data_IF_794201257022
#
_entry.id   IF_794201257022
#
_cell.length_a   1.000
_cell.length_b   1.000
_cell.length_c   1.000
_cell.angle_alpha   90.00
_cell.angle_beta   90.00
_cell.angle_gamma   90.00
#
_symmetry.space_group_name_H-M   'P 1'
#
loop_
_entity.id
_entity.type
_entity.pdbx_description
1 polymer ?
#
# COMPACT_ATOMS: atom_id res chain seq x y z
N UNK A 1 -10.33 20.88 14.38
CA UNK A 1 -9.24 21.80 14.22
C UNK A 1 -8.64 20.97 12.76
N UNK A 2 -9.11 22.29 11.70
CA UNK A 2 -8.29 21.48 10.05
C UNK A 2 -6.75 21.84 10.23
N UNK A 3 -6.32 21.01 9.81
CA UNK A 3 -4.63 21.10 9.41
C UNK A 3 -4.27 22.13 8.45
N UNK A 4 -3.51 22.58 8.82
CA UNK A 4 -3.53 24.07 7.36
C UNK A 4 -2.50 22.99 5.90
N UNK A 5 -3.29 23.41 5.30
CA UNK A 5 -2.88 22.83 3.62
C UNK A 5 -1.36 23.69 3.14
N UNK A 6 -0.43 22.51 2.74
CA UNK A 6 0.62 22.75 2.38
C UNK A 6 0.49 22.72 0.75
N UNK A 7 0.16 23.47 -0.05
CA UNK A 7 -0.33 22.54 -1.81
C UNK A 7 1.17 22.88 -1.78
N UNK A 8 1.10 21.55 -2.89
CA UNK A 8 3.04 21.91 -4.26
C UNK A 8 2.50 22.89 -5.09
N UNK A 9 3.72 23.09 -4.69
CA UNK A 9 3.91 24.83 -5.34
C UNK A 9 5.21 24.88 -6.78
N UNK A 10 6.29 23.72 -6.25
CA UNK A 10 7.44 23.57 -7.04
C UNK A 10 8.01 21.89 -7.14
N UNK A 11 7.54 21.56 -8.62
CA UNK A 11 8.35 20.23 -9.11
C UNK A 11 9.82 20.07 -10.11
N UNK A 12 10.19 19.59 -9.82
CA UNK A 12 11.62 18.94 -10.58
C UNK A 12 11.04 17.19 -11.40
N UNK A 13 11.24 17.17 -12.38
CA UNK A 13 11.35 15.95 -12.82
C UNK A 13 12.39 15.25 -13.41
N UNK A 14 13.15 14.53 -12.88
CA UNK A 14 14.70 13.99 -13.34
C UNK A 14 14.47 12.38 -14.37
N UNK A 15 14.89 12.84 -15.61
CA UNK A 15 14.70 11.72 -16.57
C UNK A 15 15.11 10.04 -15.63
N UNK A 16 15.65 9.87 -14.47
CA UNK A 16 15.89 8.60 -14.13
C UNK A 16 14.82 8.46 -13.09
N UNK A 17 13.40 9.26 -12.75
CA UNK A 17 12.75 8.70 -12.70
C UNK A 17 12.21 9.06 -11.08
N UNK A 18 12.69 10.17 -10.48
CA UNK A 18 12.61 10.52 -9.23
C UNK A 18 11.82 11.97 -9.91
N UNK A 19 11.26 12.27 -8.80
CA UNK A 19 10.36 13.75 -8.43
C UNK A 19 10.70 14.16 -7.42
N UNK A 20 11.33 15.47 -7.32
CA UNK A 20 11.56 16.34 -6.23
C UNK A 20 10.62 17.40 -6.09
N UNK A 21 9.58 17.42 -4.99
CA UNK A 21 8.40 18.31 -4.52
C UNK A 21 8.82 19.43 -3.40
N UNK A 22 8.50 20.85 -3.81
CA UNK A 22 8.73 21.93 -2.49
C UNK A 22 6.93 21.80 -2.59
N UNK A 23 6.44 21.65 -0.99
CA UNK A 23 5.19 22.20 -0.75
C UNK A 23 4.99 23.49 0.63
N UNK A 24 4.29 24.24 0.14
CA UNK A 24 4.45 25.35 0.81
C UNK A 24 3.38 26.31 1.45
N UNK A 25 3.16 26.77 2.70
CA UNK A 25 1.68 27.43 2.88
C UNK A 25 2.37 27.91 4.56
N UNK A 26 1.02 28.63 4.95
CA UNK A 26 1.09 29.97 6.31
C UNK A 26 0.97 28.41 7.39
N UNK A 27 0.87 28.82 8.07
CA UNK A 27 0.94 28.24 9.51
C UNK A 27 0.18 29.00 10.48
N UNK A 28 -0.89 29.00 11.36
CA UNK A 28 -1.94 29.60 12.20
C UNK A 28 -0.84 29.62 13.85
N UNK A 29 -0.77 30.51 14.61
CA UNK A 29 -0.60 30.10 15.80
C UNK A 29 -1.29 28.87 16.28
N UNK A 30 0.06 27.72 17.11
CA UNK A 30 -0.53 26.52 17.23
C UNK A 30 -1.10 25.52 16.13
N UNK A 31 -1.29 26.05 15.03
CA UNK A 31 -1.79 24.87 14.05
C UNK A 31 -0.55 24.28 13.41
N UNK A 32 -0.92 22.83 13.13
CA UNK A 32 -0.23 22.09 12.46
C UNK A 32 -0.30 21.44 11.15
N UNK A 33 0.26 21.26 10.25
CA UNK A 33 0.62 20.69 9.05
C UNK A 33 0.15 19.61 9.19
N UNK A 34 -0.48 18.79 8.08
CA UNK A 34 -0.01 17.30 7.34
C UNK A 34 -0.51 16.68 5.89
N UNK A 35 0.78 16.33 5.63
CA UNK A 35 1.27 15.70 4.76
C UNK A 35 0.71 14.44 4.34
N UNK A 36 0.52 14.07 3.44
CA UNK A 36 -0.08 12.25 2.73
C UNK A 36 0.76 11.87 1.36
N UNK A 37 1.14 10.95 2.03
CA UNK A 37 1.93 10.17 0.87
C UNK A 37 1.46 8.41 0.88
N UNK A 38 2.11 8.17 -0.53
CA UNK A 38 1.88 6.55 -0.60
C UNK A 38 2.56 5.76 0.24
N UNK A 39 2.45 4.75 0.91
CA UNK A 39 2.69 4.23 1.85
C UNK A 39 4.56 3.75 1.16
N UNK A 40 4.32 2.79 0.05
CA UNK A 40 5.56 2.86 -0.84
C UNK A 40 6.69 4.11 -0.50
N UNK A 41 6.16 5.18 -0.42
CA UNK A 41 6.92 6.53 -0.94
C UNK A 41 7.66 6.82 0.37
N UNK A 42 7.24 6.46 1.40
CA UNK A 42 7.11 6.83 2.87
C UNK A 42 8.94 7.03 3.10
N UNK A 43 9.38 6.07 3.01
CA UNK A 43 11.00 5.79 3.33
C UNK A 43 11.91 6.55 2.61
N UNK A 44 11.27 7.30 1.36
CA UNK A 44 12.64 7.94 0.51
C UNK A 44 11.69 9.76 0.61
N UNK A 45 10.36 9.74 1.15
CA UNK A 45 10.37 11.03 1.93
C UNK A 45 10.71 11.39 2.86
N UNK A 46 10.92 10.23 3.98
CA UNK A 46 11.77 10.29 5.23
C UNK A 46 12.92 10.60 5.13
N UNK A 47 13.99 9.83 4.61
CA UNK A 47 14.95 10.28 3.82
C UNK A 47 15.80 11.57 3.36
N UNK A 48 14.72 12.00 2.47
CA UNK A 48 14.79 12.95 1.54
C UNK A 48 13.93 14.57 2.08
N UNK A 49 13.30 13.99 3.24
CA UNK A 49 12.49 15.65 3.76
C UNK A 49 13.23 16.56 4.30
N UNK A 50 13.05 17.39 3.74
CA UNK A 50 13.39 19.19 4.02
C UNK A 50 12.54 19.84 4.64
N UNK A 51 12.84 20.71 6.03
CA UNK A 51 11.57 21.90 6.39
C UNK A 51 12.36 23.22 6.54
N UNK A 52 11.97 24.01 5.68
CA UNK A 52 12.56 25.00 5.86
C UNK A 52 11.20 25.93 6.65
N UNK A 53 11.37 27.37 7.20
CA UNK A 53 10.10 28.10 8.17
C UNK A 53 11.25 29.91 7.62
N UNK A 54 10.26 30.46 7.68
CA UNK A 54 10.29 32.25 7.59
C UNK A 54 9.09 32.82 8.50
N UNK A 55 10.02 33.10 9.32
CA UNK A 55 8.90 33.79 10.41
C UNK A 55 9.68 33.60 11.93
N UNK A 56 8.95 34.18 13.15
CA UNK A 56 9.67 33.80 14.19
C UNK A 56 8.68 32.83 15.66
N UNK A 57 9.10 31.61 14.77
CA UNK A 57 8.89 30.19 15.69
C UNK A 57 9.85 28.93 15.31
N UNK A 58 10.36 28.23 16.13
CA UNK A 58 10.53 26.71 15.80
C UNK A 58 9.53 25.78 15.09
N UNK A 59 9.85 24.55 14.61
CA UNK A 59 9.12 23.61 14.39
C UNK A 59 9.79 22.78 15.41
N UNK A 60 8.74 22.16 16.20
CA UNK A 60 8.72 21.27 18.05
C UNK A 60 8.37 19.84 17.44
N UNK A 61 8.57 19.57 16.43
CA UNK A 61 8.71 18.08 15.96
C UNK A 61 8.13 17.73 14.56
N UNK A 62 8.81 16.68 14.18
CA UNK A 62 7.95 16.08 13.35
C UNK A 62 7.44 14.51 13.49
N UNK A 63 5.99 14.05 13.27
CA UNK A 63 5.49 12.56 13.40
C UNK A 63 5.07 12.13 12.20
N UNK A 64 5.17 11.05 12.53
CA UNK A 64 4.80 10.17 11.11
C UNK A 64 4.24 8.73 11.56
N UNK A 65 3.10 8.35 10.91
CA UNK A 65 2.28 7.18 11.11
C UNK A 65 3.12 6.27 10.76
N UNK A 66 4.41 5.84 11.90
CA UNK A 66 5.04 4.58 12.09
C UNK A 66 3.99 3.41 11.77
N UNK A 67 3.55 2.58 11.11
CA UNK A 67 3.45 1.33 11.25
C UNK A 67 4.58 -0.17 11.21
N UNK A 68 4.22 -1.02 12.11
CA UNK A 68 4.77 -2.18 11.44
C UNK A 68 4.16 -2.16 9.51
N UNK A 69 5.27 -2.88 9.03
CA UNK A 69 4.57 -3.30 7.59
C UNK A 69 3.78 -4.30 8.03
N UNK A 70 2.16 -4.42 6.89
CA UNK A 70 1.66 -5.32 7.18
C UNK A 70 2.24 -6.78 6.85
N UNK A 71 3.47 -7.18 6.02
CA UNK A 71 3.90 -8.21 5.90
C UNK A 71 4.27 -8.52 6.92
N UNK A 72 5.22 -8.04 8.34
CA UNK A 72 5.85 -8.28 9.08
C UNK A 72 4.40 -8.43 10.12
N UNK A 73 3.15 -8.14 10.48
CA UNK A 73 2.64 -8.27 11.10
C UNK A 73 1.52 -9.41 10.70
N UNK A 74 1.47 -9.51 9.69
CA UNK A 74 0.73 -11.16 8.93
C UNK A 74 1.90 -12.24 9.25
N UNK A 75 3.19 -12.19 9.29
CA UNK A 75 3.98 -13.32 9.87
C UNK A 75 3.80 -13.36 11.40
N UNK A 76 2.98 -13.01 11.61
CA UNK A 76 2.59 -12.87 13.52
C UNK A 76 1.59 -14.52 13.79
N UNK A 77 1.00 -14.17 12.49
CA UNK A 77 -0.08 -15.40 12.41
C UNK A 77 -0.04 -16.97 12.07
N UNK A 78 -0.04 -17.99 12.31
CA UNK A 78 0.11 -19.31 12.01
C UNK A 78 -0.29 -19.68 10.72
N UNK A 79 -0.79 -18.93 9.61
CA UNK A 79 -1.14 -19.36 8.65
C UNK A 79 -1.13 -17.98 7.73
N UNK A 80 -0.78 -17.84 5.93
CA UNK A 80 -0.59 -17.01 5.40
C UNK A 80 -1.92 -17.45 4.21
N UNK A 81 -2.41 -16.26 3.90
CA UNK A 81 -3.60 -16.28 3.01
C UNK A 81 -3.18 -15.48 1.36
N UNK A 82 -2.65 -16.07 0.83
CA UNK A 82 -2.06 -15.65 -0.55
C UNK A 82 -2.97 -14.80 -1.56
N UNK A 83 -2.89 -14.08 -2.82
CA UNK A 83 -3.75 -14.00 -4.06
C UNK A 83 -3.98 -15.17 -4.44
N UNK A 84 -5.17 -15.53 -4.34
CA UNK A 84 -6.44 -16.15 -5.65
C UNK A 84 -5.59 -17.86 -5.00
N UNK A 85 -5.07 -18.13 -3.77
CA UNK A 85 -4.45 -19.31 -2.91
C UNK A 85 -5.55 -20.15 -2.90
N UNK A 86 -5.72 -21.57 -3.05
CA UNK A 86 -6.94 -22.24 -2.63
C UNK A 86 -6.99 -22.99 -1.54
N UNK A 87 -8.33 -23.20 -0.95
CA UNK A 87 -8.34 -23.23 0.57
C UNK A 87 -7.82 -24.35 1.20
N UNK A 88 -7.89 -25.50 0.32
CA UNK A 88 -6.53 -26.45 0.67
C UNK A 88 -5.54 -25.78 1.30
N UNK A 89 -5.10 -25.37 0.31
CA UNK A 89 -3.77 -24.57 0.99
C UNK A 89 -3.65 -23.72 2.49
N UNK A 90 -4.18 -23.03 2.50
CA UNK A 90 -4.47 -22.42 4.15
C UNK A 90 -4.93 -23.63 4.86
N UNK A 91 -5.87 -24.36 4.59
CA UNK A 91 -6.08 -25.68 5.75
C UNK A 91 -4.90 -26.58 6.12
N UNK A 92 -4.32 -26.97 4.87
CA UNK A 92 -2.51 -27.51 5.18
C UNK A 92 -1.80 -27.01 6.01
N UNK A 93 -1.65 -25.63 6.29
CA UNK A 93 -0.98 -24.90 7.40
C UNK A 93 -1.37 -25.05 8.60
N UNK A 94 -3.16 -25.77 8.47
CA UNK A 94 -3.49 -25.77 9.93
C UNK A 94 -3.14 -27.35 10.89
N UNK A 95 -2.48 -27.96 10.19
CA UNK A 95 -2.32 -29.70 10.48
C UNK A 95 -2.30 -29.56 12.06
N UNK A 96 -2.95 -30.62 12.62
CA UNK A 96 -3.23 -30.47 14.12
C UNK A 96 -4.22 -30.20 14.72
N UNK A 97 -5.17 -29.46 14.09
CA UNK A 97 -6.01 -28.29 13.72
C UNK A 97 -7.16 -28.84 14.12
N UNK A 98 -8.67 -29.02 14.98
CA UNK A 98 -9.54 -29.16 14.53
C UNK A 98 -10.20 -28.57 13.67
N UNK A 99 -11.19 -29.16 12.83
CA UNK A 99 -12.09 -28.88 12.43
C UNK A 99 -13.72 -29.44 11.91
N UNK A 100 -14.42 -28.41 11.68
CA UNK A 100 -16.15 -28.80 11.33
C UNK A 100 -16.54 -28.58 10.10
N UNK A 101 -16.25 -29.81 9.08
CA UNK A 101 -17.50 -30.17 7.87
C UNK A 101 -18.68 -30.19 7.81
N UNK A 102 -19.68 -29.35 7.08
CA UNK A 102 -20.85 -29.40 6.88
C UNK A 102 -21.23 -30.30 4.99
N UNK A 103 -21.95 -31.25 5.48
CA UNK A 103 -22.29 -31.93 3.71
C UNK A 103 -23.71 -32.00 3.68
N UNK A 104 -24.65 -31.11 3.16
CA UNK A 104 -25.64 -30.80 3.17
C UNK A 104 -26.23 -30.88 5.04
N UNK A 105 -26.78 -31.81 5.80
CA UNK A 105 -27.30 -31.89 7.24
C UNK A 105 -25.95 -32.33 7.89
N UNK A 106 -25.47 -33.50 7.43
CA UNK A 106 -24.51 -34.01 8.10
C UNK A 106 -23.12 -33.14 8.11
N UNK A 107 -22.88 -33.40 9.31
CA UNK A 107 -21.25 -32.74 9.94
C UNK A 107 -20.55 -33.87 10.40
N UNK A 108 -19.39 -33.10 10.08
CA UNK A 108 -18.08 -34.21 9.73
C UNK A 108 -17.27 -33.10 10.91
N UNK A 109 -16.69 -33.86 12.21
CA UNK A 109 -15.67 -32.98 12.59
C UNK A 109 -14.41 -34.20 12.62
N UNK A 110 -13.17 -33.13 12.57
CA UNK A 110 -11.87 -33.81 12.57
C UNK A 110 -10.55 -33.36 13.24
N UNK A 111 -9.67 -33.53 12.71
CA UNK A 111 -8.38 -33.15 13.35
C UNK A 111 -7.93 -33.56 11.72
N UNK A 112 -6.97 -31.98 10.89
CA UNK A 112 -7.02 -32.04 10.39
C UNK A 112 -5.21 -32.58 9.84
N UNK A 113 -4.97 -33.61 9.19
CA UNK A 113 -3.69 -34.28 8.85
C UNK A 113 -3.29 -34.06 7.91
N UNK A 114 -4.01 -33.06 6.74
CA UNK A 114 -3.52 -32.18 5.54
C UNK A 114 -4.39 -31.92 4.32
N UNK A 115 -4.22 -30.78 4.09
CA UNK A 115 -4.88 -30.69 2.57
C UNK A 115 -4.20 -30.35 1.54
N UNK A 116 -5.09 -30.51 -0.01
CA UNK A 116 -3.75 -30.51 -0.98
C UNK A 116 -5.11 -30.22 -2.50
N UNK A 117 -4.49 -29.86 -3.22
CA UNK A 117 -4.82 -29.60 -4.41
C UNK A 117 -4.42 -31.18 -5.53
N UNK A 118 -5.50 -31.72 -6.27
CA UNK A 118 -5.40 -32.95 -6.73
C UNK A 118 -5.47 -32.12 -8.01
N UNK A 119 -3.91 -32.08 -9.03
CA UNK A 119 -4.61 -32.19 -9.80
C UNK A 119 -5.41 -32.55 -11.38
N UNK A 120 -6.07 -32.23 -12.25
CA UNK A 120 -6.57 -32.53 -13.03
C UNK A 120 -6.25 -33.33 -13.82
N UNK A 121 -7.15 -34.79 -14.15
CA UNK A 121 -6.63 -35.55 -15.06
C UNK A 121 -7.70 -35.49 -16.13
N UNK A 122 -7.31 -36.53 -17.14
CA UNK A 122 -8.02 -36.38 -18.63
C UNK A 122 -9.47 -36.99 -18.40
N UNK A 123 -10.18 -37.27 -17.36
CA UNK A 123 -11.31 -37.67 -16.97
C UNK A 123 -12.40 -36.96 -15.79
N UNK A 124 -11.22 -36.31 -15.10
CA UNK A 124 -11.28 -35.72 -13.67
C UNK A 124 -10.65 -34.68 -13.11
N UNK A 125 -11.72 -33.98 -13.04
CA UNK A 125 -11.40 -32.31 -12.61
C UNK A 125 -10.65 -31.88 -11.64
N UNK A 126 -9.74 -30.41 -11.53
CA UNK A 126 -8.85 -30.30 -10.43
C UNK A 126 -9.82 -30.53 -9.00
N UNK A 127 -9.31 -31.26 -8.43
CA UNK A 127 -10.11 -30.97 -6.56
C UNK A 127 -9.34 -30.49 -5.62
N UNK A 128 -9.96 -30.34 -4.15
CA UNK A 128 -9.29 -29.72 -3.44
C UNK A 128 -10.24 -30.69 -2.12
N UNK A 129 -8.89 -31.27 -1.72
CA UNK A 129 -9.10 -32.47 -0.64
C UNK A 129 -8.32 -31.79 0.74
N UNK A 130 -9.24 -32.45 1.68
CA UNK A 130 -8.90 -32.66 2.72
C UNK A 130 -8.87 -33.87 3.89
N UNK A 131 -7.44 -34.11 4.64
CA UNK A 131 -7.55 -35.61 5.05
C UNK A 131 -8.10 -35.66 6.46
N UNK A 132 -8.88 -36.12 7.08
CA UNK A 132 -9.09 -35.81 8.70
C UNK A 132 -8.87 -37.23 9.48
N UNK A 133 -8.51 -37.09 10.67
CA UNK A 133 -8.64 -38.00 11.40
C UNK A 133 -9.94 -37.66 12.47
N UNK A 134 -11.04 -38.37 11.68
CA UNK A 134 -12.06 -38.41 12.65
C UNK A 134 -12.44 -38.53 14.48
N UNK A 135 -13.05 -38.11 15.08
CA UNK A 135 -13.21 -38.74 16.46
C UNK A 135 -13.82 -39.85 16.67
N UNK A 136 -13.80 -41.30 15.74
CA UNK A 136 -14.20 -42.64 15.60
C UNK A 136 -12.54 -42.89 15.75
N UNK A 137 -11.51 -42.31 15.22
CA UNK A 137 -10.12 -42.61 15.15
C UNK A 137 -9.98 -42.86 13.62
N UNK A 138 -10.76 -43.07 12.64
CA UNK A 138 -10.81 -43.13 11.25
C UNK A 138 -10.25 -41.94 10.67
N UNK A 139 -9.58 -42.20 9.50
CA UNK A 139 -8.40 -41.46 8.72
C UNK A 139 -9.58 -41.50 7.08
N UNK A 140 -10.38 -40.53 6.96
CA UNK A 140 -11.17 -39.92 5.52
C UNK A 140 -10.55 -39.09 5.00
N UNK A 141 -10.31 -38.85 3.61
CA UNK A 141 -10.89 -37.68 2.71
C UNK A 141 -11.68 -37.40 2.02
N UNK A 142 -11.74 -36.00 2.40
CA UNK A 142 -13.30 -35.24 2.01
C UNK A 142 -12.56 -34.29 1.08
N UNK A 143 -13.57 -34.25 -0.04
CA UNK A 143 -13.52 -33.04 -1.20
C UNK A 143 -14.47 -31.89 -0.43
N UNK A 144 -13.28 -30.80 -0.68
CA UNK A 144 -13.61 -29.62 0.23
C UNK A 144 -14.89 -28.83 -1.10
N UNK A 145 -15.01 -29.32 -2.33
CA UNK A 145 -16.09 -28.50 -3.03
C UNK A 145 -17.30 -29.05 -2.96
N UNK A 146 -17.59 -29.95 -2.02
CA UNK A 146 -18.94 -30.19 -1.77
C UNK A 146 -19.50 -29.92 -0.07
N UNK A 147 -18.43 -29.19 0.66
CA UNK A 147 -18.83 -28.61 1.87
C UNK A 147 -19.44 -27.48 1.24
N UNK A 148 -20.21 -27.68 1.96
CA UNK A 148 -21.43 -25.93 2.58
C UNK A 148 -21.27 -25.00 3.13
N UNK A 149 -20.16 -25.59 4.73
CA UNK A 149 -19.09 -24.76 5.35
C UNK A 149 -17.99 -25.71 5.99
N UNK A 150 -16.97 -24.94 6.37
CA UNK A 150 -16.15 -25.38 7.44
C UNK A 150 -15.51 -24.27 8.28
N UNK A 151 -15.46 -25.18 9.40
CA UNK A 151 -15.89 -24.10 11.17
C UNK A 151 -14.77 -24.92 11.49
N UNK A 152 -13.28 -23.68 12.19
CA UNK A 152 -12.88 -24.07 13.22
C UNK A 152 -13.74 -24.08 14.66
N UNK A 153 -14.06 -25.10 15.27
CA UNK A 153 -14.45 -24.94 16.90
C UNK A 153 -13.91 -23.87 17.97
N UNK A 154 -12.14 -23.82 17.56
CA UNK A 154 -11.36 -23.17 18.55
C UNK A 154 -11.55 -21.94 18.21
N UNK A 155 -11.96 -21.05 19.21
CA UNK A 155 -12.13 -19.78 19.69
C UNK A 155 -10.97 -18.69 19.38
N UNK A 156 -10.18 -19.23 20.05
CA UNK A 156 -8.51 -18.78 19.96
C UNK A 156 -8.17 -18.85 18.25
N UNK A 157 -8.00 -19.97 17.58
CA UNK A 157 -8.32 -19.80 15.75
C UNK A 157 -8.63 -19.34 14.82
N UNK A 158 -10.32 -18.97 15.40
CA UNK A 158 -11.14 -17.79 15.13
C UNK A 158 -11.05 -16.79 14.94
N UNK A 159 -10.34 -16.08 16.17
CA UNK A 159 -10.20 -15.15 16.23
C UNK A 159 -8.77 -14.60 16.02
N UNK A 160 -7.78 -15.35 15.07
CA UNK A 160 -7.11 -14.96 14.68
C UNK A 160 -7.38 -14.86 13.51
N UNK A 161 -7.98 -15.83 12.29
CA UNK A 161 -8.53 -15.47 11.56
C UNK A 161 -9.18 -14.00 11.17
N UNK A 162 -9.73 -13.59 12.28
CA UNK A 162 -10.72 -12.34 12.15
C UNK A 162 -9.66 -11.41 12.23
N UNK A 163 -8.73 -11.08 13.36
CA UNK A 163 -7.25 -10.29 13.47
C UNK A 163 -6.41 -9.91 11.71
N UNK A 164 -6.38 -11.52 11.44
CA UNK A 164 -6.12 -11.82 10.43
C UNK A 164 -6.77 -10.69 9.17
N UNK A 165 -7.34 -10.92 9.17
CA UNK A 165 -8.66 -10.41 8.09
C UNK A 165 -8.61 -8.50 8.24
N UNK A 166 -8.96 -8.58 9.55
CA UNK A 166 -8.83 -6.74 9.56
C UNK A 166 -7.19 -5.96 9.91
N UNK A 167 -6.59 -6.95 10.01
CA UNK A 167 -5.28 -6.34 9.58
C UNK A 167 -5.00 -5.82 8.30
N UNK A 168 -5.29 -7.22 7.10
CA UNK A 168 -5.48 -6.95 5.19
C UNK A 168 -6.50 -5.50 5.14
N UNK A 169 -7.78 -5.88 5.79
CA UNK A 169 -8.81 -4.73 5.94
C UNK A 169 -8.17 -3.15 6.25
N UNK A 170 -7.59 -2.62 7.27
CA UNK A 170 -6.40 -1.75 7.58
C UNK A 170 -5.35 -1.27 6.50
N UNK A 171 -4.92 -2.32 5.73
CA UNK A 171 -3.61 -2.37 4.94
C UNK A 171 -4.18 -1.60 4.06
N UNK A 172 -5.30 -2.01 3.50
CA UNK A 172 -6.16 -1.72 2.20
C UNK A 172 -6.88 -0.33 2.67
N UNK A 173 -6.69 0.53 3.70
CA UNK A 173 -7.47 1.66 3.97
C UNK A 173 -6.25 2.50 4.63
N UNK A 174 -4.64 1.84 4.23
CA UNK A 174 -3.53 2.42 4.68
C UNK A 174 -2.60 2.47 3.69
N UNK A 175 -3.30 2.37 2.63
CA UNK A 175 -2.35 2.90 1.33
C UNK A 175 -1.86 4.51 1.59
N UNK A 176 -2.70 5.28 2.22
CA UNK A 176 -1.96 6.39 2.21
C UNK A 176 -1.10 6.77 3.97
N UNK A 177 0.17 7.32 4.19
CA UNK A 177 0.51 7.65 5.25
C UNK A 177 0.97 8.92 5.36
N UNK A 178 0.79 9.65 6.72
CA UNK A 178 0.57 10.89 6.78
C UNK A 178 2.22 11.65 7.86
N UNK A 179 2.40 12.47 7.37
CA UNK A 179 3.27 13.11 8.02
C UNK A 179 2.96 14.01 8.54
N UNK A 180 3.25 14.68 9.77
CA UNK A 180 2.42 15.51 10.81
C UNK A 180 3.64 16.80 11.21
N UNK A 181 3.85 17.93 10.85
CA UNK A 181 4.51 18.70 11.07
C UNK A 181 4.27 19.78 12.13
N UNK A 182 4.49 19.67 13.17
CA UNK A 182 4.00 20.02 14.69
C UNK A 182 4.15 21.26 15.11
N UNK A 183 3.97 21.83 15.47
CA UNK A 183 4.31 23.79 15.77
C UNK A 183 3.37 23.79 17.49
N UNK A 184 4.29 24.23 18.09
CA UNK A 184 3.99 25.02 19.12
C UNK A 184 4.41 26.58 19.34
N UNK A 185 4.16 26.90 18.02
CA UNK A 185 4.63 28.45 18.01
C UNK A 185 3.34 29.32 18.27
N UNK A 186 3.77 30.49 18.59
CA UNK A 186 2.93 31.59 19.07
C UNK A 186 2.41 32.23 18.01
N UNK A 187 3.21 32.06 16.64
CA UNK A 187 3.09 32.84 16.04
C UNK A 187 3.22 32.57 14.58
N UNK A 188 2.42 33.67 13.76
CA UNK A 188 2.35 32.38 12.43
C UNK A 188 3.25 32.99 11.78
N UNK A 189 3.61 31.81 10.47
CA UNK A 189 5.06 31.35 9.69
C UNK A 189 4.33 30.66 8.67
N UNK A 190 5.66 30.95 8.02
CA UNK A 190 5.06 30.18 6.19
C UNK A 190 6.45 29.09 6.57
N UNK A 191 5.83 27.67 6.15
CA UNK A 191 6.66 26.75 6.23
C UNK A 191 6.92 26.23 4.68
N UNK A 192 7.83 25.39 3.95
CA UNK A 192 7.80 24.71 2.87
C UNK A 192 8.06 23.29 3.43
N UNK A 193 8.60 22.50 2.49
CA UNK A 193 8.81 20.82 2.56
C UNK A 193 8.91 20.71 1.27
N UNK A 194 10.45 20.61 1.41
CA UNK A 194 10.94 19.60 -0.13
C UNK A 194 11.40 18.28 1.05
N UNK A 195 10.96 17.33 -0.69
CA UNK A 195 10.96 15.85 -0.51
C UNK A 195 11.14 15.37 -1.94
N UNK A 196 11.79 14.15 -2.02
CA UNK A 196 11.77 13.61 -3.22
C UNK A 196 11.10 11.77 -3.47
N UNK A 197 10.25 11.67 -4.35
CA UNK A 197 10.05 10.58 -4.17
C UNK A 197 9.76 9.83 -6.06
N UNK A 198 9.69 8.63 -6.07
CA UNK A 198 10.16 8.09 -7.40
C UNK A 198 8.66 8.91 -8.33
N UNK A 199 8.98 8.83 -9.48
CA UNK A 199 7.87 9.60 -10.25
C UNK A 199 8.24 8.37 -11.60
N UNK A 200 7.15 8.69 -12.46
CA UNK A 200 7.62 8.17 -13.99
C UNK A 200 8.28 9.28 -14.49
N UNK A 201 9.18 8.01 -15.92
CA UNK A 201 9.75 8.78 -16.50
C UNK A 201 9.27 10.02 -17.29
N UNK A 202 9.52 11.43 -17.40
CA UNK A 202 8.82 11.90 -18.57
C UNK A 202 9.33 12.39 -19.63
N UNK A 203 8.79 12.38 -20.80
CA UNK A 203 8.60 12.22 -22.54
C UNK A 203 8.83 13.43 -23.13
N UNK A 204 9.82 13.74 -24.30
CA UNK A 204 10.02 14.94 -24.89
C UNK A 204 9.54 14.33 -26.47
N UNK A 205 8.83 15.02 -27.19
CA UNK A 205 9.24 15.08 -28.41
C UNK A 205 9.36 16.85 -28.78
N UNK A 206 9.99 16.51 -30.01
CA UNK A 206 10.49 18.03 -30.86
C UNK A 206 10.31 17.95 -32.42
N UNK A 207 9.49 18.67 -33.03
CA UNK A 207 9.20 18.75 -34.50
C UNK A 207 9.64 20.22 -35.02
N UNK A 208 10.43 20.15 -35.75
CA UNK A 208 11.23 21.08 -36.81
C UNK A 208 10.19 21.11 -38.07
N UNK A 209 9.50 22.58 -38.12
CA UNK A 209 8.61 23.18 -38.78
C UNK A 209 8.83 23.86 -39.28
N UNK A 210 9.53 23.38 -40.99
CA UNK A 210 10.10 24.34 -41.71
C UNK A 210 8.85 25.04 -43.20
N UNK A 211 9.15 26.41 -43.33
CA UNK A 211 7.92 27.14 -44.08
C UNK A 211 8.90 27.64 -45.28
N UNK A 212 8.23 27.84 -46.45
CA UNK A 212 8.70 28.31 -47.85
C UNK A 212 9.21 29.84 -47.44
N UNK A 213 8.93 30.76 -46.48
CA UNK A 213 8.20 32.24 -46.38
C UNK A 213 8.85 32.39 -44.74
N UNK A 214 9.44 31.67 -44.07
CA UNK A 214 9.37 31.75 -42.26
C UNK A 214 10.74 31.34 -42.14
N UNK A 215 11.32 31.76 -40.59
CA UNK A 215 12.19 31.56 -40.50
C UNK A 215 11.99 29.48 -39.76
N UNK A 216 12.78 29.01 -39.53
CA UNK A 216 12.89 27.44 -39.14
C UNK A 216 12.46 27.19 -37.70
N UNK A 217 11.01 26.50 -37.09
CA UNK A 217 10.49 26.69 -36.21
C UNK A 217 10.70 25.37 -35.59
N UNK A 218 11.37 25.53 -33.98
CA UNK A 218 11.36 24.51 -33.14
C UNK A 218 9.84 24.55 -32.41
N UNK A 219 9.45 23.19 -32.21
CA UNK A 219 8.38 23.03 -31.33
C UNK A 219 8.83 21.46 -30.32
N UNK A 220 8.81 21.98 -29.21
CA UNK A 220 8.84 20.97 -28.19
C UNK A 220 7.29 20.40 -27.52
N UNK A 221 7.17 19.77 -27.19
CA UNK A 221 6.47 18.91 -26.43
C UNK A 221 6.43 17.86 -24.81
N UNK A 222 6.18 18.29 -23.88
CA UNK A 222 6.55 17.23 -23.15
C UNK A 222 5.20 16.86 -22.14
N UNK A 223 5.53 15.14 -21.98
CA UNK A 223 4.54 14.29 -21.29
C UNK A 223 5.04 13.69 -20.02
N UNK A 224 4.16 14.20 -19.43
CA UNK A 224 4.30 14.19 -17.81
C UNK A 224 2.99 13.50 -16.97
N UNK A 225 3.50 12.66 -16.40
CA UNK A 225 2.38 12.25 -15.14
C UNK A 225 2.33 12.47 -14.04
N UNK A 226 1.04 13.06 -13.35
CA UNK A 226 0.95 13.57 -11.94
C UNK A 226 0.33 12.02 -10.97
N UNK A 227 1.50 10.94 -10.93
CA UNK A 227 1.06 9.68 -10.08
C UNK A 227 1.25 10.78 -8.36
N UNK A 228 0.76 11.30 -7.85
CA UNK A 228 0.65 12.18 -6.52
C UNK A 228 -0.76 12.14 -5.95
N UNK A 229 -1.13 12.57 -5.43
CA UNK A 229 -2.52 12.33 -4.61
C UNK A 229 -2.93 13.66 -4.50
N UNK A 230 -3.09 14.53 -5.36
CA UNK A 230 -3.12 16.34 -5.69
C UNK A 230 -3.02 16.65 -6.71
N UNK A 231 -3.99 17.08 -6.90
CA UNK A 231 -3.77 18.80 -8.28
C UNK A 231 -2.37 19.63 -8.45
N UNK A 232 -1.99 18.98 -9.41
CA UNK A 232 -1.23 20.05 -9.51
C UNK A 232 -1.47 21.52 -10.18
N UNK A 233 -2.20 22.65 -8.97
CA UNK A 233 -2.41 24.06 -9.97
C UNK A 233 -1.42 25.14 -9.49
N UNK A 234 -1.35 25.62 -10.73
CA UNK A 234 -0.45 26.78 -10.55
C UNK A 234 1.16 26.02 -9.70
N UNK A 235 2.12 25.11 -10.56
CA UNK A 235 2.72 25.28 -9.80
C UNK A 235 4.13 25.52 -11.02
N UNK A 236 5.03 25.97 -10.35
CA UNK A 236 6.60 25.81 -11.21
C UNK A 236 7.03 24.18 -11.33
N UNK A 237 7.23 24.32 -12.73
CA UNK A 237 7.69 22.69 -13.06
C UNK A 237 9.09 23.07 -14.05
N UNK A 238 10.83 21.92 -13.43
CA UNK A 238 11.53 21.97 -14.30
C UNK A 238 11.32 20.66 -14.91
N UNK A 239 12.00 20.25 -16.17
CA UNK A 239 12.04 18.91 -16.81
C UNK A 239 13.74 19.09 -16.69
N UNK A 240 13.95 18.21 -16.39
CA UNK A 240 15.94 18.25 -16.27
C UNK A 240 16.21 16.61 -17.07
N UNK A 241 16.92 17.25 -18.04
CA UNK A 241 16.92 16.02 -19.34
C UNK A 241 18.77 15.38 -18.78
N UNK A 242 19.85 16.39 -17.74
CA UNK A 242 20.80 15.74 -17.48
C UNK A 242 20.97 15.55 -15.87
N UNK A 243 22.45 14.82 -15.51
CA UNK A 243 23.05 14.48 -14.38
C UNK A 243 22.75 15.17 -13.48
N UNK A 244 22.19 15.19 -12.33
CA UNK A 244 22.91 15.74 -10.88
C UNK A 244 23.91 14.60 -10.01
N UNK A 245 24.93 14.64 -10.18
CA UNK A 245 25.49 13.83 -9.48
C UNK A 245 25.38 13.99 -7.88
#
# INVERSE_FOLDING_TARGET
>A
MYAAELPVRHVILYKHGIGYFERSGRLAPGESARLDFKASDMNDVLKSLTLTQKGGGAITGLRYDASEPLARKLDEFPFHIGERQPLSAVIDQLKGARVELRFGEEKVAGTIVGARTVAAREREPEREQVNLMLDTGELRVFDLATASGVRFPDPGLRKQFQDYLQALLSARSKEKRSIYIDSSGTRARDITAGYMVPMPVWKSSYRLIFDASSQPMIEGWAIVDNTTGEDWSNVRMSLVSGRPV
#
